data_IF_659667423451
#
_entry.id   IF_659667423451
#
_cell.length_a   1.000
_cell.length_b   1.000
_cell.length_c   1.000
_cell.angle_alpha   90.00
_cell.angle_beta   90.00
_cell.angle_gamma   90.00
#
_symmetry.space_group_name_H-M   'P 1'
#
loop_
_entity.id
_entity.type
_entity.pdbx_description
1 polymer ?
#
# COMPACT_ATOMS: atom_id res chain seq x y z
N UNK A 1 4.74 -13.63 3.59
CA UNK A 1 5.17 -11.91 3.97
C UNK A 1 5.46 -11.67 5.55
N UNK A 2 5.94 -12.68 6.35
CA UNK A 2 5.74 -12.83 7.49
C UNK A 2 6.76 -11.99 7.94
N UNK A 3 8.15 -11.54 7.58
CA UNK A 3 9.25 -10.51 8.57
C UNK A 3 9.17 -9.47 7.78
N UNK A 4 8.65 -9.55 6.63
CA UNK A 4 9.38 -8.24 5.54
C UNK A 4 8.75 -6.78 6.20
N UNK A 5 7.71 -6.25 6.08
CA UNK A 5 7.08 -5.30 7.10
C UNK A 5 7.56 -4.96 8.58
N UNK A 6 7.95 -5.87 9.49
CA UNK A 6 8.21 -5.48 11.16
C UNK A 6 8.69 -4.20 10.82
N UNK A 7 9.87 -3.23 10.65
CA UNK A 7 9.82 -1.94 10.61
C UNK A 7 9.48 -0.98 10.05
N UNK A 8 7.72 -1.07 9.57
CA UNK A 8 6.94 -0.21 9.21
C UNK A 8 6.30 0.04 10.25
N UNK A 9 6.02 1.24 10.62
CA UNK A 9 4.86 2.24 11.79
C UNK A 9 3.67 2.09 11.39
N UNK A 10 3.62 2.56 9.98
CA UNK A 10 2.14 2.08 9.24
C UNK A 10 2.22 1.67 8.45
N UNK A 11 1.25 0.76 7.56
CA UNK A 11 1.29 0.00 6.60
C UNK A 11 0.15 -0.17 5.54
N UNK A 12 0.20 1.28 4.55
CA UNK A 12 -1.27 0.99 3.95
C UNK A 12 -1.90 0.12 2.50
N UNK A 13 -2.35 -1.10 2.85
CA UNK A 13 -2.48 -1.91 1.89
C UNK A 13 -3.64 -1.54 0.93
N UNK A 14 -3.35 -1.90 -0.41
CA UNK A 14 -3.79 -1.51 -1.24
C UNK A 14 -4.59 -2.84 -1.76
N UNK A 15 -5.93 -2.52 -2.97
CA UNK A 15 -6.16 -3.51 -3.27
C UNK A 15 -5.42 -3.91 -4.21
N UNK A 16 -5.35 -5.27 -4.25
CA UNK A 16 -4.45 -6.18 -5.24
C UNK A 16 -5.28 -6.21 -6.79
N UNK A 17 -5.00 -5.12 -7.27
CA UNK A 17 -4.95 -5.87 -8.61
C UNK A 17 -4.94 -7.03 -9.52
N UNK A 18 -6.26 -8.01 -9.31
CA UNK A 18 -5.57 -9.75 -9.76
C UNK A 18 -5.23 -9.60 -11.95
N UNK A 19 -3.73 -9.04 -11.70
CA UNK A 19 -2.86 -9.73 -13.01
C UNK A 19 -2.45 -11.26 -12.92
N UNK A 20 -3.59 -12.59 -13.28
CA UNK A 20 -3.50 -13.50 -13.06
C UNK A 20 -3.04 -14.46 -13.79
N UNK A 21 -2.04 -15.38 -13.94
CA UNK A 21 -1.65 -15.98 -14.51
C UNK A 21 -2.36 -17.37 -15.02
N UNK A 22 -2.95 -17.64 -13.54
CA UNK A 22 -3.75 -19.27 -13.94
C UNK A 22 -4.94 -18.29 -13.51
N UNK A 23 -6.30 -18.37 -13.85
CA UNK A 23 -7.75 -18.49 -13.63
C UNK A 23 -8.45 -19.24 -12.43
N UNK A 24 -7.71 -20.58 -12.85
CA UNK A 24 -8.46 -21.65 -11.40
C UNK A 24 -7.78 -21.42 -9.53
N UNK A 25 -7.19 -20.92 -9.76
CA UNK A 25 -6.40 -20.64 -8.07
C UNK A 25 -7.51 -19.54 -7.71
N UNK A 26 -7.79 -20.21 -6.08
CA UNK A 26 -8.43 -18.94 -5.34
C UNK A 26 -7.86 -17.33 -5.59
N UNK A 27 -9.12 -16.67 -5.12
CA UNK A 27 -8.71 -14.87 -4.83
C UNK A 27 -8.83 -14.67 -3.84
N UNK A 28 -7.42 -14.69 -3.70
CA UNK A 28 -6.72 -14.16 -1.93
C UNK A 28 -7.22 -13.21 -1.67
N UNK A 29 -7.83 -12.34 -0.43
CA UNK A 29 -8.24 -11.73 0.19
C UNK A 29 -7.10 -10.50 0.76
N UNK A 30 -6.91 -8.77 0.65
CA UNK A 30 -6.47 -8.48 1.22
C UNK A 30 -6.06 -8.58 2.63
N UNK A 31 -7.12 -9.24 3.44
CA UNK A 31 -6.66 -9.69 4.65
C UNK A 31 -6.27 -11.20 4.82
N UNK A 32 -5.90 -12.21 3.97
CA UNK A 32 -5.50 -13.28 3.78
C UNK A 32 -3.97 -13.18 3.32
N UNK A 33 -3.98 -12.25 2.76
CA UNK A 33 -2.29 -11.62 2.23
C UNK A 33 -1.43 -11.19 3.82
N UNK A 34 -2.08 -10.50 4.71
CA UNK A 34 -2.02 -9.89 5.53
C UNK A 34 -1.75 -10.53 7.06
N UNK A 35 -2.57 -11.46 6.77
CA UNK A 35 -3.23 -12.32 7.85
C UNK A 35 -1.64 -13.27 9.04
N UNK A 36 -0.38 -13.34 7.93
CA UNK A 36 0.96 -13.19 8.26
C UNK A 36 2.01 -12.19 8.97
N UNK A 37 2.03 -11.08 8.79
CA UNK A 37 2.36 -9.57 8.93
C UNK A 37 2.24 -9.84 10.58
N UNK A 38 3.90 -9.97 10.79
CA UNK A 38 4.14 -9.87 12.55
C UNK A 38 3.27 -8.71 12.97
N UNK A 39 3.23 -7.84 12.19
CA UNK A 39 2.44 -5.95 12.60
C UNK A 39 1.26 -5.89 12.14
N UNK A 40 0.63 -7.23 12.00
CA UNK A 40 -0.95 -6.64 11.15
C UNK A 40 -1.40 -5.49 11.87
N UNK A 41 -1.73 -5.10 13.43
CA UNK A 41 -2.49 -3.89 13.59
C UNK A 41 -1.87 -2.71 12.98
N UNK A 42 -0.85 -2.61 12.75
CA UNK A 42 -0.36 -1.42 11.82
C UNK A 42 -0.84 -1.24 10.48
N UNK A 43 -1.76 -1.95 9.59
CA UNK A 43 -2.31 -2.42 8.39
C UNK A 43 -3.19 -1.94 8.27
N UNK A 44 -3.67 -0.88 7.68
CA UNK A 44 -4.42 -0.07 7.20
C UNK A 44 -5.42 -0.06 5.53
N UNK A 45 -6.27 -0.76 5.66
CA UNK A 45 -6.73 -0.79 3.95
C UNK A 45 -7.10 0.50 3.55
N UNK A 46 -6.49 0.71 2.40
CA UNK A 46 -6.69 1.89 1.46
C UNK A 46 -7.10 2.01 0.44
N UNK A 47 -7.39 3.17 -0.41
CA UNK A 47 -7.50 2.80 -1.72
C UNK A 47 -6.85 4.09 -2.42
N UNK A 48 -6.47 4.04 -3.83
CA UNK A 48 -5.73 5.41 -4.53
C UNK A 48 -6.62 6.46 -4.59
N UNK A 49 -6.78 7.15 -3.72
CA UNK A 49 -8.01 8.45 -3.44
C UNK A 49 -7.22 9.33 -2.68
N UNK A 50 -7.48 10.70 -3.02
CA UNK A 50 -7.01 11.73 -1.70
C UNK A 50 -7.21 11.69 -0.31
N UNK A 51 -7.73 10.71 0.70
CA UNK A 51 -7.20 10.45 1.76
C UNK A 51 -5.92 9.56 2.10
N UNK A 52 -5.71 8.62 1.26
CA UNK A 52 -4.25 7.99 1.57
C UNK A 52 -3.23 9.13 0.66
N UNK A 53 -3.66 10.18 -0.41
CA UNK A 53 -2.99 10.83 -0.38
C UNK A 53 -2.59 12.09 0.78
N UNK A 54 -3.62 12.50 1.33
CA UNK A 54 -3.28 13.32 2.69
C UNK A 54 -2.68 12.93 3.62
N UNK A 55 -2.61 11.43 3.71
CA UNK A 55 -1.73 10.24 4.57
C UNK A 55 -0.51 10.31 4.52
N UNK A 56 -0.09 10.42 3.01
CA UNK A 56 1.04 10.14 3.15
C UNK A 56 1.50 11.44 2.53
N UNK A 57 1.28 13.03 2.65
CA UNK A 57 2.08 14.42 2.74
C UNK A 57 1.77 14.91 3.84
N UNK A 58 1.05 14.21 5.36
CA UNK A 58 0.91 14.20 6.33
C UNK A 58 2.38 13.47 7.20
N UNK A 59 2.35 12.35 6.67
CA UNK A 59 3.62 11.39 6.53
C UNK A 59 4.70 12.26 6.71
N UNK A 60 5.07 12.95 5.34
CA UNK A 60 6.32 13.68 4.65
C UNK A 60 6.25 14.77 5.55
N UNK A 61 5.41 15.67 5.96
CA UNK A 61 5.56 16.73 6.50
C UNK A 61 6.00 16.51 8.24
N UNK A 62 5.27 15.53 8.85
CA UNK A 62 6.39 14.58 9.74
C UNK A 62 7.61 14.10 9.98
N UNK A 63 8.02 14.09 8.66
CA UNK A 63 9.90 14.07 8.41
C UNK A 63 9.63 12.35 8.19
N UNK A 64 8.81 11.78 8.11
CA UNK A 64 8.58 10.29 8.06
C UNK A 64 9.52 9.76 6.80
N UNK A 65 10.18 8.75 7.00
CA UNK A 65 10.08 8.31 4.93
C UNK A 65 8.99 7.35 4.87
N UNK A 66 8.39 7.73 3.43
CA UNK A 66 7.35 7.05 2.71
C UNK A 66 7.70 6.23 1.69
N UNK A 67 7.58 4.83 1.70
CA UNK A 67 7.70 4.47 0.82
C UNK A 67 6.25 3.67 0.37
N UNK A 68 6.49 3.76 -1.26
CA UNK A 68 5.38 3.08 -2.12
C UNK A 68 6.46 1.75 -2.50
N UNK A 69 5.45 0.32 -2.65
CA UNK A 69 6.04 -0.22 -2.97
C UNK A 69 4.67 -1.17 -3.96
N UNK A 70 4.74 -1.76 -4.97
CA UNK A 70 3.89 -2.25 -5.94
C UNK A 70 4.49 -2.27 -7.39
N UNK A 71 4.06 -3.32 -7.74
CA UNK A 71 4.41 -3.55 -9.86
C UNK A 71 3.66 -2.79 -10.75
N UNK A 72 2.79 -2.15 -10.05
CA UNK A 72 1.48 -1.61 -10.60
C UNK A 72 1.04 -0.34 -10.86
N UNK A 73 -0.53 0.39 -10.56
CA UNK A 73 -0.88 1.74 -10.63
C UNK A 73 0.17 2.38 -9.35
N UNK A 74 0.38 2.56 -8.60
CA UNK A 74 0.87 2.91 -7.40
C UNK A 74 2.46 4.04 -8.12
N UNK A 75 2.90 3.47 -8.73
CA UNK A 75 4.37 4.47 -9.32
C UNK A 75 3.56 5.27 -10.11
N UNK A 76 2.77 5.11 -11.11
CA UNK A 76 2.29 6.28 -12.07
C UNK A 76 1.69 7.07 -11.30
N UNK A 77 0.41 6.77 -10.07
CA UNK A 77 -0.51 7.89 -9.86
C UNK A 77 0.34 8.33 -8.58
N UNK A 78 1.11 7.98 -8.01
CA UNK A 78 2.06 9.04 -6.96
C UNK A 78 2.87 10.21 -7.74
N UNK A 79 3.33 10.03 -9.03
CA UNK A 79 4.19 10.60 -9.96
C UNK A 79 2.97 12.05 -10.12
N UNK A 80 1.62 11.15 -10.88
CA UNK A 80 0.75 12.03 -11.25
C UNK A 80 0.24 13.07 -10.20
N UNK A 81 0.09 12.66 -8.79
CA UNK A 81 0.26 13.53 -7.71
C UNK A 81 0.87 14.59 -7.10
N UNK A 82 2.39 14.44 -7.55
CA UNK A 82 3.62 15.10 -7.32
C UNK A 82 3.48 16.21 -8.18
N UNK A 83 2.83 15.77 -9.60
CA UNK A 83 2.76 16.56 -10.69
C UNK A 83 2.10 18.03 -10.60
N UNK A 84 0.82 17.21 -10.18
CA UNK A 84 -0.42 18.53 -9.88
C UNK A 84 0.16 19.13 -8.74
N UNK A 85 0.75 18.82 -7.26
CA UNK A 85 1.35 19.65 -6.61
C UNK A 85 2.16 20.69 -6.54
N UNK A 86 2.69 21.00 -7.94
CA UNK A 86 3.60 21.95 -8.56
C UNK A 86 2.79 23.03 -9.35
#
# INVERSE_FOLDING_TARGET
YTDCMERAEQIYWLPTYLSREDPALPILTPQQLTEQLTNHSSVYYAELDDALWHAIQTARAEGKLVLCMGAGTIDGWVRQRLAQEG
#
